data_IF_104918268189
#
_entry.id   IF_104918268189
#
_cell.length_a   1.000
_cell.length_b   1.000
_cell.length_c   1.000
_cell.angle_alpha   90.00
_cell.angle_beta   90.00
_cell.angle_gamma   90.00
#
_symmetry.space_group_name_H-M   'P 1'
#
loop_
_entity.id
_entity.type
_entity.pdbx_description
1 polymer ?
#
# COMPACT_ATOMS: atom_id res chain seq x y z
N UNK A 1 48.46 -11.78 4.38
CA UNK A 1 47.50 -10.48 4.52
C UNK A 1 46.57 -10.72 4.09
N UNK A 2 44.96 -10.81 4.48
CA UNK A 2 43.67 -10.88 3.42
C UNK A 2 43.36 -10.33 3.84
N UNK A 3 42.69 -8.46 3.75
CA UNK A 3 41.93 -7.89 3.72
C UNK A 3 40.71 -8.60 3.40
N UNK A 4 39.89 -8.83 4.29
CA UNK A 4 38.15 -8.98 3.30
C UNK A 4 37.95 -7.66 3.60
N UNK A 5 37.49 -7.02 2.05
CA UNK A 5 36.46 -5.65 2.46
C UNK A 5 35.16 -6.56 2.35
N UNK A 6 34.57 -6.68 3.71
CA UNK A 6 33.03 -6.67 3.91
C UNK A 6 32.58 -5.65 3.30
N UNK A 7 31.94 -6.08 2.45
CA UNK A 7 30.82 -5.05 1.44
C UNK A 7 29.50 -5.45 2.66
N UNK A 8 29.51 -4.51 3.54
CA UNK A 8 28.31 -4.42 4.34
C UNK A 8 27.44 -3.99 3.18
N UNK A 9 26.11 -4.99 2.53
CA UNK A 9 24.92 -4.45 2.16
C UNK A 9 24.46 -3.86 3.01
N UNK A 10 24.05 -2.47 3.10
CA UNK A 10 23.26 -1.78 4.25
C UNK A 10 22.13 -2.08 3.14
N UNK A 11 21.40 -3.54 3.32
CA UNK A 11 19.65 -3.55 3.04
C UNK A 11 19.10 -2.02 3.71
N UNK A 12 18.77 -1.43 3.09
CA UNK A 12 18.08 0.03 3.09
C UNK A 12 16.61 -0.45 3.75
N UNK A 13 16.78 -0.42 4.90
CA UNK A 13 15.76 -0.81 5.83
C UNK A 13 14.67 0.11 5.54
N UNK A 14 13.82 -0.35 4.35
CA UNK A 14 12.62 0.81 4.01
C UNK A 14 11.44 0.49 4.92
N UNK A 15 11.07 1.52 5.86
CA UNK A 15 10.41 1.78 7.14
C UNK A 15 8.91 2.04 6.82
N UNK A 16 9.04 2.24 5.19
CA UNK A 16 7.42 1.54 4.59
C UNK A 16 6.45 0.68 5.64
N UNK A 17 5.34 0.97 5.92
CA UNK A 17 4.09 -0.37 6.51
C UNK A 17 3.14 -0.52 5.34
N UNK A 18 2.86 -1.53 5.47
CA UNK A 18 2.18 -1.93 4.48
C UNK A 18 0.73 -1.57 4.72
N UNK A 19 -0.14 -1.01 3.70
CA UNK A 19 -1.61 -0.23 3.72
C UNK A 19 -2.76 -1.03 4.28
N UNK A 20 -3.54 -0.55 4.75
CA UNK A 20 -4.49 -1.44 5.80
C UNK A 20 -5.69 -1.14 5.80
N UNK A 21 -6.94 -2.44 5.52
CA UNK A 21 -8.21 -2.30 4.50
C UNK A 21 -8.77 -1.75 6.07
N UNK A 22 -9.47 -0.87 5.78
CA UNK A 22 -10.45 -0.51 6.84
C UNK A 22 -11.12 -1.33 8.05
N UNK A 23 -11.94 -1.90 6.32
CA UNK A 23 -12.85 -2.61 6.71
C UNK A 23 -12.66 -3.87 7.24
N UNK A 24 -11.07 -4.58 6.94
CA UNK A 24 -10.91 -5.80 7.15
C UNK A 24 -11.07 -6.40 8.55
N UNK A 25 -11.22 -7.60 8.82
CA UNK A 25 -11.02 -8.19 10.23
C UNK A 25 -10.72 -9.19 10.54
N UNK A 26 -9.16 -9.72 11.01
CA UNK A 26 -8.60 -10.71 11.13
C UNK A 26 -7.91 -11.13 10.14
N UNK A 27 -7.75 -9.98 9.07
CA UNK A 27 -7.11 -10.36 7.96
C UNK A 27 -8.29 -11.07 6.55
N UNK A 28 -9.67 -10.71 7.05
CA UNK A 28 -11.10 -10.84 6.07
C UNK A 28 -10.99 -9.71 5.63
N UNK A 29 -11.57 -9.66 3.93
CA UNK A 29 -12.45 -8.07 3.93
C UNK A 29 -13.34 -9.51 3.36
N UNK A 30 -14.99 -8.94 3.96
CA UNK A 30 -16.22 -9.24 3.26
C UNK A 30 -16.29 -8.80 1.94
N UNK A 31 -17.32 -9.46 1.04
CA UNK A 31 -17.15 -9.03 -0.63
C UNK A 31 -18.02 -7.85 -0.81
N UNK A 32 -19.17 -7.65 0.65
CA UNK A 32 -20.49 -6.20 0.10
C UNK A 32 -18.95 -4.76 -0.05
N UNK A 33 -17.65 -5.18 1.10
CA UNK A 33 -16.69 -3.80 1.45
C UNK A 33 -15.90 -3.49 0.08
N UNK A 34 -15.73 -4.62 -0.78
CA UNK A 34 -15.04 -4.61 -1.65
C UNK A 34 -15.56 -3.12 -2.69
N UNK A 35 -17.20 -3.20 -2.60
CA UNK A 35 -17.06 -1.95 -3.26
C UNK A 35 -17.19 -0.76 -3.11
N UNK A 36 -16.59 -0.43 -1.68
CA UNK A 36 -16.34 0.61 -1.47
C UNK A 36 -15.16 0.55 -0.11
N UNK A 37 -14.17 0.15 -0.35
CA UNK A 37 -12.91 -0.45 -0.30
C UNK A 37 -12.42 1.01 0.59
N UNK A 38 -11.92 0.90 2.05
CA UNK A 38 -11.02 1.87 2.27
C UNK A 38 -9.68 1.44 2.57
N UNK A 39 -8.67 1.92 1.92
CA UNK A 39 -7.09 1.63 1.99
C UNK A 39 -6.57 3.19 2.72
N UNK A 40 -5.73 2.63 4.14
CA UNK A 40 -5.35 3.40 5.03
C UNK A 40 -4.32 3.02 4.57
N UNK A 41 -3.07 4.38 4.69
CA UNK A 41 -1.84 4.22 4.18
C UNK A 41 -1.10 5.05 5.80
N UNK A 42 -0.55 4.56 6.86
CA UNK A 42 0.09 5.12 7.57
C UNK A 42 1.16 6.11 7.25
N UNK A 43 1.84 7.21 7.55
CA UNK A 43 2.75 7.68 7.25
C UNK A 43 4.08 7.48 8.03
N UNK A 44 5.27 7.21 7.45
CA UNK A 44 6.33 6.91 8.30
C UNK A 44 7.54 7.83 7.91
N UNK A 45 8.85 7.16 7.99
CA UNK A 45 9.50 8.24 7.96
C UNK A 45 10.59 8.03 6.85
N UNK A 46 9.68 7.36 5.45
CA UNK A 46 9.94 7.65 3.91
C UNK A 46 9.18 8.21 3.16
N UNK A 47 8.03 8.19 3.35
CA UNK A 47 6.90 9.24 3.19
C UNK A 47 7.26 10.64 3.61
N UNK A 48 7.41 11.64 2.74
CA UNK A 48 7.45 12.69 2.71
C UNK A 48 6.32 14.00 2.39
N UNK A 49 6.79 15.18 2.77
CA UNK A 49 5.63 16.18 2.23
C UNK A 49 6.37 16.61 0.81
N UNK A 50 5.76 16.48 -0.09
CA UNK A 50 5.66 16.99 -1.65
C UNK A 50 5.87 15.29 -2.79
N UNK A 51 6.34 14.30 -1.43
CA UNK A 51 6.18 12.44 -2.56
C UNK A 51 4.89 12.68 -3.04
N UNK A 52 4.95 11.95 -4.39
CA UNK A 52 3.87 11.49 -4.56
C UNK A 52 3.83 10.25 -4.60
N UNK A 53 2.42 9.73 -3.99
CA UNK A 53 2.09 8.25 -3.29
C UNK A 53 0.37 7.85 -4.36
N UNK A 54 1.13 6.62 -4.97
CA UNK A 54 -0.13 5.24 -5.82
C UNK A 54 -0.35 4.01 -4.93
N UNK A 55 -1.31 4.36 -4.85
CA UNK A 55 -1.89 3.40 -3.94
C UNK A 55 -2.81 2.52 -4.95
N UNK A 56 -2.29 0.89 -4.72
CA UNK A 56 -2.89 -0.08 -5.40
C UNK A 56 -4.05 -1.16 -4.81
N UNK A 57 -4.11 -1.88 -5.18
CA UNK A 57 -5.79 -2.72 -4.23
C UNK A 57 -6.04 -3.87 -5.65
N UNK A 58 -5.07 -5.58 -5.68
CA UNK A 58 -5.34 -6.58 -6.45
C UNK A 58 -6.35 -7.27 -5.63
N UNK A 59 -7.40 -7.46 -6.71
CA UNK A 59 -8.24 -8.80 -6.15
C UNK A 59 -8.54 -9.96 -7.03
N UNK A 60 -7.95 -11.28 -6.91
CA UNK A 60 -7.96 -12.37 -7.26
C UNK A 60 -9.06 -12.13 -8.15
N UNK A 61 -9.18 -12.71 -9.30
CA UNK A 61 -10.64 -12.82 -10.51
C UNK A 61 -10.75 -11.29 -10.79
N UNK A 62 -10.47 -10.47 -10.35
CA UNK A 62 -11.35 -9.04 -10.71
C UNK A 62 -10.05 -7.87 -11.31
N UNK A 63 -9.17 -8.51 -10.83
CA UNK A 63 -8.13 -7.64 -11.05
C UNK A 63 -7.20 -6.33 -10.37
N UNK A 64 -6.60 -5.48 -11.00
CA UNK A 64 -6.06 -4.37 -9.92
C UNK A 64 -6.73 -3.11 -10.05
N UNK A 65 -6.50 -2.57 -9.09
CA UNK A 65 -6.86 -0.93 -9.14
C UNK A 65 -5.90 -0.12 -8.58
N UNK A 66 -6.30 1.16 -9.33
CA UNK A 66 -4.85 2.27 -8.29
C UNK A 66 -5.89 3.55 -8.41
N UNK A 67 -5.46 4.10 -7.98
CA UNK A 67 -5.53 5.79 -7.84
C UNK A 67 -4.30 6.56 -8.98
N UNK A 68 -4.50 7.54 -9.59
CA UNK A 68 -3.67 8.77 -9.74
C UNK A 68 -2.67 9.15 -9.10
N UNK A 69 -2.04 9.00 -9.06
CA UNK A 69 -0.55 9.31 -8.26
C UNK A 69 -0.85 10.48 -7.46
N UNK A 70 -0.59 10.59 -6.23
CA UNK A 70 -0.94 12.27 -5.86
C UNK A 70 -0.14 12.57 -4.81
N UNK A 71 0.13 14.19 -4.75
CA UNK A 71 0.97 14.83 -3.84
C UNK A 71 0.92 14.48 -1.99
N UNK A 72 1.33 14.22 -1.45
CA UNK A 72 1.79 14.14 -0.13
C UNK A 72 1.52 15.49 0.62
N UNK A 73 0.31 15.51 1.14
CA UNK A 73 -0.08 17.06 1.75
C UNK A 73 0.44 17.09 2.98
N UNK A 74 0.32 18.33 3.84
CA UNK A 74 0.48 18.43 5.78
C UNK A 74 -0.60 17.61 6.50
N UNK A 75 -1.89 17.81 5.85
CA UNK A 75 -3.35 16.63 6.09
C UNK A 75 -2.78 15.40 6.49
N UNK A 76 -2.56 15.05 5.22
CA UNK A 76 -2.29 12.93 4.99
C UNK A 76 -0.61 13.08 6.07
N UNK A 77 0.21 14.11 6.54
CA UNK A 77 1.07 13.81 7.56
C UNK A 77 0.65 14.13 8.79
N UNK A 78 -0.59 14.27 9.02
CA UNK A 78 -1.17 14.42 10.31
C UNK A 78 -1.83 12.78 10.71
N UNK A 79 -2.21 12.40 9.49
CA UNK A 79 -3.57 11.47 10.06
C UNK A 79 -3.56 10.72 9.00
N UNK A 80 -2.81 10.35 8.40
CA UNK A 80 -2.28 9.07 7.39
C UNK A 80 -3.10 9.13 6.03
N UNK A 81 -2.64 8.92 5.13
CA UNK A 81 -3.47 8.88 3.48
C UNK A 81 -4.64 7.79 3.46
N UNK A 82 -5.69 8.54 2.78
CA UNK A 82 -6.87 7.43 2.91
C UNK A 82 -7.47 7.53 1.50
N UNK A 83 -7.63 6.53 1.00
CA UNK A 83 -8.05 6.14 -0.36
C UNK A 83 -9.30 5.12 -0.48
N UNK A 84 -10.25 5.98 -0.93
CA UNK A 84 -11.43 5.02 -1.13
C UNK A 84 -11.51 4.59 -2.17
N UNK A 85 -11.92 3.39 -2.68
CA UNK A 85 -12.15 3.18 -4.10
C UNK A 85 -13.57 2.86 -4.41
N UNK A 86 -13.22 3.82 -5.51
CA UNK A 86 -14.59 4.15 -6.65
C UNK A 86 -15.88 2.92 -6.31
N UNK A 87 -16.76 3.22 -6.18
CA UNK A 87 -17.87 2.33 -6.33
C UNK A 87 -17.85 1.44 -7.18
N UNK A 88 -17.24 0.34 -7.49
CA UNK A 88 -17.42 -0.94 -8.54
C UNK A 88 -18.35 -1.87 -7.80
N UNK A 89 -19.28 -2.33 -8.54
CA UNK A 89 -20.01 -3.51 -8.46
C UNK A 89 -19.08 -4.97 -8.43
N UNK A 90 -17.99 -4.82 -7.61
CA UNK A 90 -17.19 -6.12 -7.27
C UNK A 90 -17.81 -7.00 -6.44
N UNK A 91 -17.83 -8.51 -7.08
CA UNK A 91 -18.20 -9.64 -6.34
C UNK A 91 -17.19 -10.55 -6.50
N UNK A 92 -16.39 -10.54 -5.63
CA UNK A 92 -15.33 -11.73 -5.61
C UNK A 92 -15.73 -12.69 -5.24
N UNK A 93 -15.26 -14.49 -4.92
CA UNK A 93 -15.33 -15.53 -4.51
C UNK A 93 -14.76 -15.34 -2.80
N UNK A 94 -15.24 -16.29 -2.01
CA UNK A 94 -14.89 -16.70 -1.15
C UNK A 94 -13.41 -17.47 -1.04
N UNK A 95 -12.45 -16.80 0.07
CA UNK A 95 -11.41 -17.39 -0.37
C UNK A 95 -10.34 -16.57 -0.87
N UNK A 96 -10.80 -15.78 -1.88
CA UNK A 96 -10.09 -15.00 -2.83
C UNK A 96 -9.30 -14.32 -2.51
N UNK A 97 -7.88 -13.89 -2.36
CA UNK A 97 -6.81 -13.40 -2.33
C UNK A 97 -6.95 -11.45 -2.43
N UNK A 98 -6.66 -11.18 -1.76
CA UNK A 98 -6.79 -9.69 -1.51
C UNK A 98 -5.49 -8.71 -1.33
N UNK A 99 -4.92 -7.93 -1.96
CA UNK A 99 -3.79 -7.66 -1.89
C UNK A 99 -3.46 -5.75 -2.00
N UNK A 100 -3.13 -5.06 -0.95
CA UNK A 100 -2.95 -3.88 -1.00
C UNK A 100 -1.64 -3.28 -0.67
N UNK A 101 -1.13 -2.17 -1.78
CA UNK A 101 0.20 -1.87 -1.55
C UNK A 101 -0.15 -0.48 -1.81
N UNK A 102 1.43 0.11 -2.12
CA UNK A 102 1.17 1.89 -2.60
C UNK A 102 3.27 1.77 -3.07
N UNK A 103 3.24 2.69 -3.92
CA UNK A 103 4.17 3.18 -4.09
C UNK A 103 5.02 4.62 -3.85
N UNK A 104 5.33 4.82 -3.79
CA UNK A 104 6.19 6.25 -3.29
C UNK A 104 7.23 6.70 -4.29
N UNK A 105 6.93 7.74 -4.43
CA UNK A 105 8.02 8.59 -5.52
C UNK A 105 8.08 9.81 -5.08
N UNK A 106 9.93 9.83 -5.00
CA UNK A 106 10.57 11.54 -4.47
C UNK A 106 10.77 11.61 -5.98
N UNK A 107 11.24 12.77 -6.61
CA UNK A 107 11.64 13.39 -7.42
C UNK A 107 13.36 13.04 -7.03
N UNK A 108 13.97 12.43 -8.18
CA UNK A 108 15.46 11.90 -8.73
C UNK A 108 15.83 10.81 -7.65
N UNK A 109 14.89 10.01 -7.32
CA UNK A 109 15.23 8.74 -6.58
C UNK A 109 13.96 7.39 -7.38
N UNK A 110 14.75 6.26 -7.59
CA UNK A 110 14.00 5.20 -7.44
C UNK A 110 12.81 4.90 -6.80
N UNK A 111 11.36 4.46 -7.29
CA UNK A 111 10.37 4.63 -6.71
C UNK A 111 10.70 3.60 -5.35
N UNK A 112 10.05 3.99 -4.36
CA UNK A 112 9.70 3.07 -2.86
C UNK A 112 8.55 2.49 -2.77
N UNK A 113 8.33 0.72 -3.19
CA UNK A 113 7.62 0.07 -2.87
C UNK A 113 7.51 -0.47 -1.41
N UNK A 114 6.08 -0.30 -1.31
CA UNK A 114 5.59 -0.94 -0.14
C UNK A 114 5.72 -2.42 0.50
N UNK A 115 5.97 -2.87 1.48
CA UNK A 115 5.33 -4.08 1.93
C UNK A 115 3.55 -4.45 1.40
N UNK A 116 3.01 -5.66 1.09
CA UNK A 116 1.95 -5.69 0.94
C UNK A 116 0.64 -6.07 2.29
N UNK A 117 0.30 -5.18 2.68
CA UNK A 117 -1.04 -6.12 3.28
C UNK A 117 -1.79 -6.92 2.61
N UNK A 118 -1.95 -7.80 3.27
CA UNK A 118 -2.45 -9.16 2.72
C UNK A 118 -3.68 -9.74 3.17
N UNK A 119 -4.74 -10.44 2.34
CA UNK A 119 -6.23 -10.44 2.86
C UNK A 119 -6.90 -11.26 2.37
N UNK A 120 -8.14 -12.09 2.95
CA UNK A 120 -8.98 -12.95 1.89
C UNK A 120 -10.24 -12.61 2.38
N UNK A 121 -10.97 -12.97 1.14
CA UNK A 121 -12.58 -12.49 1.01
C UNK A 121 -13.09 -13.49 1.91
N UNK A 122 -13.59 -13.45 2.82
CA UNK A 122 -14.83 -14.29 3.46
C UNK A 122 -16.18 -14.54 2.57
#
# INVERSE_FOLDING_TARGET
>A
MTTKEAVTFHKLERNLLPPTIQQAVDGFVKPEFLKNCTIYIATSSDIQLGDLVEPFLDVEGLGSFSRTPFEVTKEHMAEGIVWELPAYNLVAESGAPVTACYTVWRQEINPLISPAGKYKVK
#
